data_IF_652864546053
#
_entry.id   IF_652864546053
#
_cell.length_a   1.000
_cell.length_b   1.000
_cell.length_c   1.000
_cell.angle_alpha   90.00
_cell.angle_beta   90.00
_cell.angle_gamma   90.00
#
_symmetry.space_group_name_H-M   'P 1'
#
loop_
_entity.id
_entity.type
_entity.pdbx_description
1 polymer ?
#
# COMPACT_ATOMS: atom_id res chain seq x y z
N UNK A 1 12.97 6.65 49.31
CA UNK A 1 11.77 6.77 48.91
C UNK A 1 12.36 5.89 47.17
N UNK A 2 11.84 5.25 46.82
CA UNK A 2 12.02 4.68 45.82
C UNK A 2 11.10 5.22 44.43
N UNK A 3 11.46 5.61 43.69
CA UNK A 3 10.64 6.33 42.31
C UNK A 3 9.40 5.51 41.80
N UNK A 4 8.28 5.88 42.07
CA UNK A 4 7.18 5.41 41.45
C UNK A 4 6.94 5.57 40.12
N UNK A 5 7.81 6.53 39.68
CA UNK A 5 7.84 6.89 37.94
C UNK A 5 8.42 5.46 37.34
N UNK A 6 9.67 4.51 37.25
CA UNK A 6 10.30 3.55 36.99
C UNK A 6 8.98 2.13 36.63
N UNK A 7 8.17 2.38 37.88
CA UNK A 7 7.22 0.66 37.39
C UNK A 7 6.38 1.08 36.84
N UNK A 8 5.82 2.61 36.81
CA UNK A 8 4.67 2.83 35.60
C UNK A 8 5.09 2.88 34.18
N UNK A 9 6.32 3.00 33.95
CA UNK A 9 6.69 3.00 32.34
C UNK A 9 7.29 1.58 32.08
N UNK A 10 7.87 0.69 33.03
CA UNK A 10 8.14 -0.92 32.55
C UNK A 10 6.39 -1.58 32.57
N UNK A 11 5.44 -1.09 32.93
CA UNK A 11 3.98 -1.88 32.96
C UNK A 11 3.54 -1.24 31.69
N UNK A 12 3.79 0.16 31.49
CA UNK A 12 3.49 0.54 29.69
C UNK A 12 4.12 -0.44 28.89
N UNK A 13 5.39 -0.62 28.86
CA UNK A 13 6.44 -1.48 27.43
C UNK A 13 5.95 -2.45 27.45
N UNK A 14 5.38 -3.48 28.65
CA UNK A 14 4.91 -4.93 28.62
C UNK A 14 3.31 -4.84 28.40
N UNK A 15 2.58 -3.56 28.70
CA UNK A 15 1.12 -3.97 27.79
C UNK A 15 1.37 -3.51 25.93
N UNK A 16 2.35 -2.57 25.78
CA UNK A 16 2.46 -2.51 24.31
C UNK A 16 3.11 -3.92 23.63
N UNK A 17 3.89 -4.32 24.08
CA UNK A 17 4.65 -5.42 23.63
C UNK A 17 4.11 -7.11 23.78
N UNK A 18 2.92 -6.75 24.95
CA UNK A 18 1.52 -7.93 24.64
C UNK A 18 1.06 -7.67 23.69
N UNK A 19 0.40 -6.37 23.78
CA UNK A 19 -0.34 -6.01 22.50
C UNK A 19 -0.08 -6.34 21.22
N UNK A 20 1.07 -6.12 20.65
CA UNK A 20 2.27 -6.35 19.48
C UNK A 20 1.56 -7.43 18.98
N UNK A 21 2.30 -8.54 20.20
CA UNK A 21 1.91 -9.47 20.15
C UNK A 21 0.65 -10.45 20.07
N UNK A 22 -0.18 -9.86 20.22
CA UNK A 22 -1.55 -10.40 20.32
C UNK A 22 -1.93 -10.15 18.80
N UNK A 23 -1.79 -8.79 18.04
CA UNK A 23 -1.75 -8.14 17.14
C UNK A 23 -1.09 -9.13 16.06
N UNK A 24 -0.17 -9.41 16.31
CA UNK A 24 0.67 -10.30 14.69
C UNK A 24 0.39 -11.52 14.63
N UNK A 25 -0.25 -12.16 16.00
CA UNK A 25 -0.69 -13.71 16.20
C UNK A 25 -1.82 -13.40 15.13
N UNK A 26 -3.08 -13.05 15.66
CA UNK A 26 -4.26 -12.86 14.50
C UNK A 26 -4.25 -12.21 12.90
N UNK A 27 -3.02 -11.35 12.93
CA UNK A 27 -2.65 -10.95 11.70
C UNK A 27 -1.60 -12.60 10.75
N UNK A 28 -0.96 -13.07 11.14
CA UNK A 28 -0.31 -14.66 10.76
C UNK A 28 -1.58 -15.28 10.40
N UNK A 29 -2.46 -15.48 11.52
CA UNK A 29 -3.46 -16.56 11.12
C UNK A 29 -4.45 -16.05 10.22
N UNK A 30 -4.78 -14.38 9.66
CA UNK A 30 -5.58 -14.54 8.90
C UNK A 30 -4.71 -14.55 7.36
N UNK A 31 -3.44 -13.97 7.58
CA UNK A 31 -2.52 -14.33 6.17
C UNK A 31 -2.64 -15.89 5.85
N UNK A 32 -2.33 -16.47 6.93
CA UNK A 32 -2.31 -18.64 6.45
C UNK A 32 -3.62 -18.98 6.11
N UNK A 33 -4.42 -18.39 6.63
CA UNK A 33 -6.21 -18.52 6.28
C UNK A 33 -6.75 -17.92 5.02
N UNK A 34 -6.09 -16.82 4.41
CA UNK A 34 -6.24 -16.21 3.01
C UNK A 34 -5.52 -16.84 2.22
N UNK A 35 -4.18 -17.39 2.04
CA UNK A 35 -3.29 -18.06 1.91
C UNK A 35 -3.86 -19.63 1.20
N UNK A 36 -4.52 -20.25 2.34
CA UNK A 36 -5.62 -21.32 2.20
C UNK A 36 -6.63 -21.44 1.29
N UNK A 37 -6.79 -20.42 0.74
CA UNK A 37 -7.94 -20.04 -0.10
C UNK A 37 -9.15 -19.55 0.33
N UNK A 38 -9.25 -19.41 1.54
CA UNK A 38 -10.40 -18.53 1.97
C UNK A 38 -10.89 -17.04 1.71
N UNK A 39 -11.61 -16.34 0.82
CA UNK A 39 -11.94 -14.73 1.11
C UNK A 39 -11.84 -14.37 2.63
N UNK A 40 -11.44 -13.36 2.44
CA UNK A 40 -11.39 -12.48 3.84
C UNK A 40 -13.34 -12.40 3.98
N UNK A 41 -13.73 -12.12 3.81
CA UNK A 41 -15.35 -12.04 3.70
C UNK A 41 -15.96 -13.25 4.06
N UNK A 42 -16.05 -14.08 4.08
CA UNK A 42 -15.82 -15.45 4.46
C UNK A 42 -15.58 -15.69 5.59
N UNK A 43 -14.28 -15.07 6.51
CA UNK A 43 -13.62 -15.44 7.41
C UNK A 43 -14.14 -14.96 8.33
N UNK A 44 -15.27 -16.17 9.49
CA UNK A 44 -15.81 -16.04 10.87
C UNK A 44 -14.82 -15.34 11.77
N UNK A 45 -14.76 -14.34 12.91
CA UNK A 45 -14.00 -14.04 14.05
C UNK A 45 -13.94 -14.88 14.43
N UNK A 46 -14.95 -16.27 14.51
CA UNK A 46 -14.39 -17.17 15.54
C UNK A 46 -13.26 -18.51 15.41
N UNK A 47 -13.14 -18.45 13.76
CA UNK A 47 -12.20 -19.02 12.74
C UNK A 47 -10.52 -18.40 13.04
N UNK A 48 -10.32 -17.06 13.05
CA UNK A 48 -9.69 -16.21 13.14
C UNK A 48 -8.83 -16.06 14.55
N UNK A 49 -9.88 -16.49 15.62
CA UNK A 49 -9.60 -16.23 17.27
C UNK A 49 -9.01 -17.59 17.13
N UNK A 50 -9.58 -18.88 16.94
CA UNK A 50 -9.09 -20.30 16.51
C UNK A 50 -7.32 -20.34 16.14
N UNK A 51 -7.65 -19.59 15.15
CA UNK A 51 -6.14 -20.17 14.27
C UNK A 51 -5.06 -19.48 15.29
N UNK A 52 -5.95 -17.82 15.57
CA UNK A 52 -4.97 -17.34 16.44
C UNK A 52 -4.41 -17.70 17.97
N UNK A 53 -4.71 -18.61 18.07
CA UNK A 53 -4.95 -19.10 19.62
C UNK A 53 -5.30 -18.31 20.64
N UNK A 54 -5.88 -17.35 20.35
CA UNK A 54 -7.01 -16.54 21.39
C UNK A 54 -8.57 -16.47 21.71
N UNK A 55 -8.81 -16.26 22.73
CA UNK A 55 -10.24 -15.94 23.02
C UNK A 55 -11.00 -14.80 22.18
N UNK A 56 -12.26 -14.97 21.53
CA UNK A 56 -12.92 -14.31 20.44
C UNK A 56 -12.73 -12.91 21.36
N UNK A 57 -13.23 -12.91 23.00
CA UNK A 57 -13.20 -11.56 23.87
C UNK A 57 -12.02 -10.77 23.48
N UNK A 58 -10.86 -11.72 23.30
CA UNK A 58 -9.56 -11.10 23.16
C UNK A 58 -9.98 -10.54 21.74
N UNK A 59 -10.08 -11.11 20.71
CA UNK A 59 -10.17 -10.42 19.59
C UNK A 59 -10.82 -9.31 19.18
N UNK A 60 -12.22 -9.27 19.99
CA UNK A 60 -12.78 -7.98 19.82
C UNK A 60 -12.20 -6.51 21.03
N UNK A 61 -11.32 -6.98 21.81
CA UNK A 61 -10.54 -5.36 21.88
C UNK A 61 -9.76 -5.07 21.67
N UNK A 62 -9.26 -5.61 20.36
CA UNK A 62 -7.87 -5.41 19.91
C UNK A 62 -8.54 -4.71 18.69
N UNK A 63 -9.73 -5.52 17.98
CA UNK A 63 -10.22 -5.05 16.58
C UNK A 63 -11.60 -5.02 16.97
N UNK A 64 -12.55 -4.07 16.98
CA UNK A 64 -13.53 -3.67 17.18
C UNK A 64 -14.68 -4.88 15.94
N UNK A 65 -13.95 -4.92 15.00
CA UNK A 65 -14.81 -5.51 13.36
C UNK A 65 -13.81 -6.21 12.73
N UNK A 66 -13.90 -6.90 11.71
CA UNK A 66 -12.82 -7.15 10.52
C UNK A 66 -12.74 -6.15 9.86
N UNK A 67 -13.13 -4.82 9.80
CA UNK A 67 -12.86 -3.88 8.56
C UNK A 67 -11.57 -3.10 9.52
N UNK A 68 -11.54 -3.09 10.77
CA UNK A 68 -10.68 -2.71 11.53
C UNK A 68 -9.53 -3.28 11.75
N UNK A 69 -9.72 -4.73 11.43
CA UNK A 69 -8.40 -5.87 11.24
C UNK A 69 -7.94 -5.72 10.27
N UNK A 70 -8.71 -5.45 8.80
CA UNK A 70 -8.22 -5.21 7.52
C UNK A 70 -7.46 -4.01 7.23
N UNK A 71 -8.38 -3.14 7.51
CA UNK A 71 -7.33 -1.85 7.75
C UNK A 71 -5.88 -2.11 8.25
N UNK A 72 -5.65 -2.72 9.69
CA UNK A 72 -4.52 -2.95 10.43
C UNK A 72 -3.66 -3.81 9.98
N UNK A 73 -3.94 -4.83 8.62
CA UNK A 73 -2.96 -6.02 8.41
C UNK A 73 -2.61 -4.85 6.56
N UNK A 74 -3.42 -3.98 6.10
CA UNK A 74 -2.96 -3.44 5.33
C UNK A 74 -1.94 -2.31 5.73
N UNK A 75 -1.83 -1.40 6.56
CA UNK A 75 -0.78 -0.74 7.08
C UNK A 75 0.51 -1.43 7.25
N UNK A 76 0.19 -2.91 7.90
CA UNK A 76 2.26 -3.43 8.38
C UNK A 76 2.01 -4.15 6.74
N UNK A 77 1.49 -4.48 6.23
CA UNK A 77 2.20 -5.28 4.95
C UNK A 77 2.18 -3.96 4.15
N UNK A 78 1.78 -2.89 3.79
CA UNK A 78 2.30 -2.19 2.54
C UNK A 78 2.46 -0.63 3.20
N UNK A 79 2.90 -0.45 4.70
CA UNK A 79 4.30 0.61 5.35
C UNK A 79 5.84 0.40 4.26
N UNK A 80 6.15 -0.93 4.63
CA UNK A 80 7.76 -1.37 3.85
C UNK A 80 7.48 -0.66 2.56
N UNK A 81 6.72 -1.66 1.60
CA UNK A 81 6.67 -1.31 0.48
C UNK A 81 6.05 0.24 -0.01
N UNK A 82 5.06 0.94 0.50
CA UNK A 82 4.66 2.27 0.36
C UNK A 82 5.95 2.94 0.65
N UNK A 83 6.80 3.18 1.56
CA UNK A 83 7.79 3.75 1.98
C UNK A 83 9.29 3.94 1.14
N UNK A 84 9.29 2.03 0.29
CA UNK A 84 10.03 1.80 -0.37
C UNK A 84 9.57 2.61 -1.93
N UNK A 85 8.62 2.63 -2.54
CA UNK A 85 8.02 3.25 -3.25
C UNK A 85 8.36 5.21 -3.05
N UNK A 86 7.77 5.49 -2.20
CA UNK A 86 8.08 7.08 -1.41
C UNK A 86 10.25 7.41 -1.94
N UNK A 87 10.21 6.82 -1.46
CA UNK A 87 12.19 6.73 -1.65
C UNK A 87 12.35 6.86 -2.70
N UNK A 88 12.32 5.88 -3.20
CA UNK A 88 12.50 5.86 -5.03
C UNK A 88 11.91 6.91 -5.95
N UNK A 89 10.36 7.13 -5.40
CA UNK A 89 9.68 8.53 -6.10
C UNK A 89 10.43 9.73 -6.02
N UNK A 90 11.06 10.00 -4.83
CA UNK A 90 12.09 11.07 -4.25
C UNK A 90 13.31 11.07 -5.08
N UNK A 91 13.95 9.71 -4.81
CA UNK A 91 15.54 9.68 -5.21
C UNK A 91 15.55 9.58 -6.79
N UNK A 92 15.34 11.12 -7.58
CA UNK A 92 15.98 11.15 -8.54
C UNK A 92 16.62 10.14 -10.06
N UNK A 93 15.69 10.70 -10.52
CA UNK A 93 15.90 9.59 -12.32
C UNK A 93 16.86 10.49 -13.02
N UNK A 94 18.03 9.38 -12.74
CA UNK A 94 19.36 9.48 -13.66
C UNK A 94 18.77 9.01 -15.04
N UNK A 95 18.36 7.67 -14.78
CA UNK A 95 18.23 6.50 -15.01
C UNK A 95 16.78 6.67 -16.42
N UNK A 96 15.84 7.46 -16.98
CA UNK A 96 14.88 7.62 -17.64
C UNK A 96 13.96 6.65 -18.14
N UNK A 97 13.46 6.34 -18.76
CA UNK A 97 12.29 5.12 -18.72
C UNK A 97 12.70 3.94 -18.58
N UNK A 98 14.23 3.94 -18.10
CA UNK A 98 14.25 2.59 -17.63
C UNK A 98 14.20 2.50 -16.06
N UNK A 99 14.12 3.75 -15.66
CA UNK A 99 14.14 3.88 -14.00
C UNK A 99 12.66 3.82 -13.80
N UNK A 100 11.74 4.73 -14.49
CA UNK A 100 10.22 4.40 -14.53
C UNK A 100 9.95 2.88 -14.56
N UNK A 101 10.37 2.11 -15.45
CA UNK A 101 10.12 0.59 -15.51
C UNK A 101 10.54 -0.11 -14.32
N UNK A 102 11.44 0.31 -13.83
CA UNK A 102 12.16 -0.21 -12.66
C UNK A 102 11.19 -0.09 -11.57
N UNK A 103 10.42 1.08 -10.95
CA UNK A 103 9.75 1.40 -9.93
C UNK A 103 8.76 0.43 -10.34
N UNK A 104 8.31 0.26 -11.49
CA UNK A 104 6.81 -0.29 -11.86
C UNK A 104 7.24 -1.82 -11.35
N UNK A 105 7.99 -2.70 -11.70
CA UNK A 105 8.32 -4.06 -11.21
C UNK A 105 8.70 -3.94 -10.32
N UNK A 106 9.04 -3.10 -8.92
CA UNK A 106 9.15 -3.02 -7.40
C UNK A 106 7.89 -2.99 -7.35
N UNK A 107 6.69 -2.12 -7.25
CA UNK A 107 5.46 -2.21 -7.68
C UNK A 107 4.58 -3.34 -7.13
N UNK A 108 4.23 -3.95 -8.53
CA UNK A 108 4.24 -5.24 -9.24
C UNK A 108 4.56 -6.00 -8.39
N UNK A 109 6.03 -6.67 -7.78
CA UNK A 109 6.13 -7.48 -6.68
C UNK A 109 5.99 -7.35 -5.51
N UNK A 110 5.56 -5.87 -5.27
CA UNK A 110 5.18 -5.66 -3.49
C UNK A 110 3.82 -6.00 -3.54
N UNK A 111 2.94 -5.29 -4.41
CA UNK A 111 1.92 -5.88 -4.99
C UNK A 111 1.29 -7.63 -4.73
N UNK A 112 2.02 -8.31 -5.55
CA UNK A 112 2.05 -9.84 -5.44
C UNK A 112 1.76 -10.53 -4.52
N UNK A 113 3.33 -10.01 -3.31
CA UNK A 113 3.43 -10.72 -1.94
C UNK A 113 2.28 -10.20 -0.97
N UNK A 114 1.19 -9.50 -1.38
CA UNK A 114 0.09 -9.12 -1.14
C UNK A 114 -1.14 -9.05 -1.63
N UNK A 115 -1.33 -9.59 -2.21
CA UNK A 115 -2.28 -10.03 -3.57
C UNK A 115 -3.62 -9.70 -3.00
N UNK A 116 -3.68 -11.10 -1.82
CA UNK A 116 -4.97 -11.74 -0.75
C UNK A 116 -5.22 -10.58 -0.39
N UNK A 117 -4.66 -9.88 0.22
CA UNK A 117 -4.92 -8.90 0.98
C UNK A 117 -5.49 -7.29 0.43
N UNK A 118 -4.56 -7.20 -0.81
CA UNK A 118 -5.32 -6.07 -1.69
C UNK A 118 -6.37 -6.15 -2.10
N UNK A 119 -6.72 -7.79 -2.64
CA UNK A 119 -7.70 -7.66 -3.25
C UNK A 119 -9.23 -7.77 -2.35
N UNK A 120 -8.99 -8.37 -0.94
CA UNK A 120 -9.51 -8.61 -0.14
C UNK A 120 -10.09 -6.75 0.44
N UNK A 121 -8.98 -5.60 0.26
CA UNK A 121 -9.28 -4.31 0.35
C UNK A 121 -10.12 -3.54 -0.49
N UNK A 122 -9.52 -4.00 -1.75
CA UNK A 122 -10.48 -3.44 -3.01
C UNK A 122 -11.85 -3.97 -2.84
N UNK A 123 -12.25 -5.17 -2.32
CA UNK A 123 -13.12 -5.60 -2.07
C UNK A 123 -14.19 -4.63 -1.12
N UNK A 124 -13.67 -5.31 -0.04
CA UNK A 124 -14.47 -4.53 1.32
C UNK A 124 -14.56 -2.86 1.12
N UNK A 125 -13.75 -2.19 0.60
CA UNK A 125 -13.68 -0.74 0.19
C UNK A 125 -14.48 -0.46 -0.76
N UNK A 126 -15.75 -1.36 -1.61
CA UNK A 126 -16.68 -1.10 -2.04
C UNK A 126 -17.98 -0.99 -1.55
N UNK A 127 -18.18 -1.56 -0.21
CA UNK A 127 -19.03 -1.36 0.93
C UNK A 127 -19.17 -0.50 2.34
N UNK A 128 -18.08 -0.87 2.76
CA UNK A 128 -17.63 -0.22 4.12
C UNK A 128 -16.82 0.87 3.59
N UNK A 129 -17.40 1.65 4.28
CA UNK A 129 -17.05 3.38 4.30
C UNK A 129 -15.68 3.57 4.88
N UNK A 130 -15.51 3.07 6.09
CA UNK A 130 -14.43 2.69 7.01
C UNK A 130 -12.62 2.04 6.07
N UNK A 131 -12.87 0.89 5.63
CA UNK A 131 -11.88 0.67 4.19
C UNK A 131 -12.14 1.27 3.30
N UNK A 132 -12.74 1.98 2.61
CA UNK A 132 -12.97 2.47 1.55
C UNK A 132 -12.36 3.81 1.68
N UNK A 133 -12.56 4.85 2.98
CA UNK A 133 -11.62 6.09 3.18
C UNK A 133 -9.94 5.71 3.54
N UNK A 134 -10.09 5.07 3.96
CA UNK A 134 -8.38 3.85 4.24
C UNK A 134 -7.76 4.42 3.14
N UNK A 135 -8.50 3.59 1.84
CA UNK A 135 -7.82 3.39 0.90
C UNK A 135 -7.79 4.62 -0.34
N UNK A 136 -8.76 5.35 -0.29
CA UNK A 136 -8.85 6.57 -0.83
C UNK A 136 -7.68 7.43 -0.28
N UNK A 137 -7.51 7.91 0.98
CA UNK A 137 -6.42 8.44 2.23
C UNK A 137 -5.13 8.21 1.31
N UNK A 138 -5.22 6.97 1.44
CA UNK A 138 -3.43 6.40 0.86
C UNK A 138 -3.40 6.75 -0.90
N UNK A 139 -4.34 6.99 -1.68
CA UNK A 139 -4.52 6.83 -3.37
C UNK A 139 -3.59 8.79 -3.08
N UNK A 140 -4.76 9.37 -2.09
CA UNK A 140 -4.19 10.73 -1.97
C UNK A 140 -2.76 10.78 -1.30
N UNK A 141 -3.16 10.39 -0.61
CA UNK A 141 -0.71 10.45 -0.73
C UNK A 141 0.04 10.28 -1.96
N UNK A 142 -0.47 9.35 -2.51
CA UNK A 142 0.24 8.80 -3.85
C UNK A 142 0.53 10.61 -4.63
N UNK A 143 -1.12 10.85 -4.78
CA UNK A 143 -1.19 11.93 -5.96
C UNK A 143 -0.32 13.06 -5.45
N UNK A 144 0.06 13.00 -3.77
CA UNK A 144 0.51 14.42 -3.37
C UNK A 144 2.03 13.68 -3.77
N UNK A 145 2.39 13.02 -3.10
CA UNK A 145 4.00 12.57 -4.05
C UNK A 145 4.04 12.69 -5.60
N UNK A 146 3.13 12.26 -6.14
CA UNK A 146 3.57 12.70 -7.50
C UNK A 146 3.21 14.01 -7.97
N UNK A 147 2.73 15.10 -7.16
CA UNK A 147 2.82 16.05 -7.87
C UNK A 147 3.88 16.96 -7.23
N UNK A 148 4.29 15.94 -5.95
CA UNK A 148 5.63 16.92 -5.44
C UNK A 148 7.11 16.83 -6.33
N UNK A 149 6.83 15.50 -7.11
CA UNK A 149 7.79 15.01 -8.11
C UNK A 149 7.78 15.91 -9.18
N UNK A 150 6.67 15.81 -9.48
CA UNK A 150 6.03 16.65 -11.19
C UNK A 150 7.07 18.43 -11.06
N UNK A 151 6.54 18.65 -9.71
CA UNK A 151 7.10 20.31 -9.20
C UNK A 151 8.62 20.44 -8.87
N UNK A 152 8.95 19.47 -8.84
CA UNK A 152 10.40 19.09 -8.84
C UNK A 152 10.72 19.29 -10.48
N UNK A 153 10.57 18.51 -11.47
CA UNK A 153 10.97 18.23 -12.44
C UNK A 153 10.37 19.43 -13.38
N UNK A 154 9.72 20.42 -13.00
CA UNK A 154 9.27 21.50 -13.84
C UNK A 154 10.28 22.57 -13.28
N UNK A 155 10.66 22.61 -12.14
CA UNK A 155 11.37 23.63 -11.30
C UNK A 155 12.78 23.22 -12.14
N UNK A 156 13.56 21.89 -12.94
CA UNK A 156 14.78 21.60 -13.36
C UNK A 156 14.65 21.48 -15.03
N UNK A 157 13.21 21.73 -15.50
CA UNK A 157 13.35 22.29 -17.05
C UNK A 157 13.20 21.05 -18.07
N UNK A 158 12.56 19.87 -16.68
CA UNK A 158 12.73 18.57 -17.05
C UNK A 158 11.20 18.56 -18.38
N UNK A 159 10.16 18.91 -17.43
CA UNK A 159 8.44 18.91 -18.30
C UNK A 159 8.44 19.76 -18.48
N UNK A 160 7.32 20.45 -19.60
CA UNK A 160 7.02 21.65 -19.73
C UNK A 160 5.74 21.99 -19.10
N UNK A 161 5.92 23.37 -18.94
CA UNK A 161 4.70 24.67 -18.10
C UNK A 161 3.56 24.18 -18.40
N UNK A 162 3.11 23.37 -20.46
CA UNK A 162 1.70 23.29 -20.26
C UNK A 162 0.82 21.94 -19.47
N UNK A 163 2.01 20.93 -18.78
CA UNK A 163 1.41 19.79 -17.81
C UNK A 163 0.60 20.50 -16.60
N UNK A 164 -0.42 19.49 -16.40
CA UNK A 164 -1.30 20.00 -15.68
C UNK A 164 -0.74 19.21 -14.39
N UNK A 165 0.06 19.51 -13.74
CA UNK A 165 0.67 18.65 -12.61
C UNK A 165 -0.15 17.62 -11.74
N UNK A 166 -1.50 18.46 -11.10
CA UNK A 166 -2.55 18.01 -9.81
C UNK A 166 -3.00 16.76 -11.18
N UNK A 167 -3.86 16.96 -12.39
CA UNK A 167 -4.36 16.06 -12.89
C UNK A 167 -3.63 14.85 -13.32
N UNK A 168 -2.91 15.31 -14.33
CA UNK A 168 -1.85 14.29 -14.42
C UNK A 168 -0.99 13.12 -12.83
N UNK A 169 -1.14 13.94 -11.89
CA UNK A 169 -0.56 13.00 -10.77
C UNK A 169 -2.18 12.45 -10.49
N UNK A 170 -3.24 12.69 -10.39
CA UNK A 170 -4.38 11.83 -10.29
C UNK A 170 -3.99 10.91 -11.46
N UNK A 171 -3.95 11.19 -12.78
CA UNK A 171 -3.95 9.84 -13.70
C UNK A 171 -3.29 8.44 -13.68
N UNK A 172 -1.90 9.28 -13.42
CA UNK A 172 -0.74 8.62 -13.59
C UNK A 172 -0.82 7.44 -12.15
N UNK A 173 -1.54 7.78 -10.88
CA UNK A 173 -1.47 7.15 -9.38
C UNK A 173 -3.13 6.11 -10.01
N UNK A 174 -4.03 6.44 -10.77
CA UNK A 174 -5.21 5.74 -10.90
C UNK A 174 -5.01 5.13 -11.82
N UNK A 175 -4.21 5.42 -12.83
CA UNK A 175 -3.75 3.90 -13.78
C UNK A 175 -2.62 3.04 -13.66
N UNK A 176 -1.80 3.36 -12.56
CA UNK A 176 -1.09 2.69 -12.06
C UNK A 176 -2.14 1.66 -11.16
N UNK A 177 -2.49 2.08 -10.19
CA UNK A 177 -3.63 1.25 -8.77
C UNK A 177 -4.16 0.15 -9.66
N UNK A 178 -5.33 1.45 -10.78
CA UNK A 178 -6.14 -0.16 -11.74
C UNK A 178 -5.68 -1.15 -12.92
N UNK A 179 -4.10 -0.40 -13.12
CA UNK A 179 -3.44 -1.78 -13.85
C UNK A 179 -2.99 -3.07 -12.97
N UNK A 180 -2.45 -2.61 -11.77
CA UNK A 180 -1.88 -3.45 -10.70
C UNK A 180 -3.14 -4.24 -10.68
N UNK A 181 -4.03 -3.59 -10.28
CA UNK A 181 -5.68 -4.30 -9.82
C UNK A 181 -5.80 -5.73 -10.38
N UNK A 182 -6.15 -5.18 -11.66
CA UNK A 182 -6.45 -5.84 -12.34
C UNK A 182 -5.16 -7.05 -12.76
N UNK A 183 -3.71 -6.66 -12.83
CA UNK A 183 -3.17 -7.20 -13.12
C UNK A 183 -2.92 -8.58 -12.05
N UNK A 184 -3.27 -8.65 -10.92
CA UNK A 184 -3.71 -9.41 -9.68
C UNK A 184 -4.88 -10.35 -9.83
N UNK A 185 -5.56 -9.85 -10.64
CA UNK A 185 -6.85 -10.54 -11.01
C UNK A 185 -6.65 -11.88 -11.42
N UNK A 186 -6.83 -11.27 -13.12
CA UNK A 186 -7.18 -12.38 -14.06
C UNK A 186 -6.47 -11.37 -15.01
N UNK A 187 -5.57 -11.32 -15.21
CA UNK A 187 -4.74 -10.64 -16.47
C UNK A 187 -3.81 -12.17 -16.98
N UNK A 188 -4.02 -11.87 -18.22
CA UNK A 188 -2.71 -13.32 -18.73
C UNK A 188 -1.74 -12.23 -19.67
N UNK A 189 -1.36 -11.37 -18.86
CA UNK A 189 0.10 -10.36 -19.39
C UNK A 189 0.69 -10.67 -17.82
N UNK A 190 2.14 -11.05 -18.40
CA UNK A 190 3.36 -11.35 -17.09
C UNK A 190 3.37 -10.22 -16.71
N UNK A 191 4.10 -10.31 -16.03
CA UNK A 191 4.37 -8.66 -14.80
C UNK A 191 5.50 -7.94 -15.12
N UNK A 192 6.49 -8.67 -15.95
CA UNK A 192 7.38 -7.72 -16.47
C UNK A 192 7.02 -7.24 -17.76
N UNK A 193 5.84 -7.41 -18.58
CA UNK A 193 5.64 -6.93 -19.46
C UNK A 193 4.16 -5.73 -19.72
N UNK A 194 3.88 -5.82 -18.01
CA UNK A 194 3.03 -4.92 -17.66
C UNK A 194 4.30 -3.61 -17.33
N UNK A 195 5.22 -4.08 -16.27
CA UNK A 195 5.94 -3.25 -15.89
C UNK A 195 6.59 -2.10 -17.04
N UNK A 196 6.82 -2.85 -18.34
CA UNK A 196 7.77 -2.04 -19.39
C UNK A 196 6.05 -1.17 -19.67
N UNK A 197 5.01 -1.53 -19.68
CA UNK A 197 3.98 -0.93 -20.50
C UNK A 197 3.63 0.38 -19.63
N UNK A 198 3.33 0.10 -18.57
CA UNK A 198 3.33 1.01 -17.55
C UNK A 198 4.42 1.92 -17.56
N UNK A 199 5.99 1.49 -17.23
CA UNK A 199 6.84 2.65 -17.33
C UNK A 199 6.91 2.98 -18.55
N UNK A 200 6.96 3.04 -20.22
CA UNK A 200 6.65 3.66 -21.31
C UNK A 200 5.38 4.67 -20.83
N UNK A 201 4.14 4.45 -20.60
CA UNK A 201 2.87 4.95 -20.57
C UNK A 201 3.39 5.93 -19.51
N UNK A 202 3.72 6.16 -18.67
CA UNK A 202 4.21 6.68 -17.78
C UNK A 202 5.39 8.09 -18.11
N UNK A 203 6.41 7.54 -18.81
CA UNK A 203 7.29 8.42 -19.25
C UNK A 203 7.22 9.11 -20.46
N UNK A 204 6.40 8.64 -21.43
CA UNK A 204 5.84 9.46 -22.19
C UNK A 204 4.28 10.39 -22.08
N UNK A 205 3.88 9.99 -21.28
CA UNK A 205 2.88 10.99 -20.45
C UNK A 205 3.34 12.19 -19.40
N UNK A 206 4.69 11.93 -18.62
CA UNK A 206 4.93 13.24 -18.40
C UNK A 206 5.88 13.87 -19.29
N UNK A 207 6.93 13.38 -19.96
CA UNK A 207 8.24 13.73 -20.87
C UNK A 207 8.16 13.69 -22.05
N UNK A 208 6.73 13.08 -22.74
CA UNK A 208 6.85 13.20 -24.00
C UNK A 208 7.42 14.54 -24.80
N UNK A 209 6.69 15.32 -24.61
CA UNK A 209 6.60 16.55 -25.33
C UNK A 209 8.06 17.46 -24.09
N UNK A 210 9.12 17.02 -23.58
CA UNK A 210 9.82 17.50 -23.24
C UNK A 210 10.63 18.31 -23.99
N UNK A 211 10.94 19.49 -23.72
CA UNK A 211 11.83 20.11 -24.80
C UNK A 211 12.97 19.93 -25.25
N UNK A 212 13.70 20.07 -26.46
CA UNK A 212 14.14 19.20 -26.61
C UNK A 212 15.83 20.64 -26.14
N UNK A 213 17.10 19.55 -25.82
CA UNK A 213 18.06 20.51 -25.48
C UNK A 213 18.12 21.05 -26.76
N UNK A 214 18.44 22.57 -26.59
CA UNK A 214 19.01 23.48 -27.61
C UNK A 214 19.96 23.36 -27.54
#
# INVERSE_FOLDING_TARGET
MPSLTRTARSGRIQRDERREAVERRVLAAVDQLLTGGSTFTELAVARIATEAEIARSTFYRYFPDKSRLLIRMAELATDEQFSAAEHWWTSSHADGEAGVVQAMREMIAGSRAHAHLLRALSEVAAYDQDVGSYWRGRLEAFVTLVCTRLQADRTADRIPDSVDIPSTAIILTCMVERSIDFLLGTATVDDEQMARSLGRAIWLTVYGDAPNPS
#
